data_IF_221646806361
#
_entry.id   IF_221646806361
#
_cell.length_a   1.000
_cell.length_b   1.000
_cell.length_c   1.000
_cell.angle_alpha   90.00
_cell.angle_beta   90.00
_cell.angle_gamma   90.00
#
_symmetry.space_group_name_H-M   'P 1'
#
loop_
_entity.id
_entity.type
_entity.pdbx_description
1 polymer ?
#
# COMPACT_ATOMS: atom_id res chain seq x y z
N UNK A 1 14.65 -11.96 7.94
CA UNK A 1 14.05 -13.16 8.36
C UNK A 1 12.66 -12.71 7.18
N UNK A 2 12.53 -13.37 6.29
CA UNK A 2 11.00 -13.01 5.58
C UNK A 2 10.27 -14.01 5.12
N UNK A 3 9.37 -14.82 5.64
CA UNK A 3 8.13 -16.02 5.54
C UNK A 3 7.35 -15.98 5.95
N UNK A 4 5.77 -15.60 4.82
CA UNK A 4 4.36 -15.78 5.57
C UNK A 4 4.01 -14.41 5.92
N UNK A 5 4.90 -13.34 6.36
CA UNK A 5 4.78 -12.19 6.56
C UNK A 5 4.03 -11.19 5.81
N UNK A 6 4.95 -10.91 4.40
CA UNK A 6 5.29 -9.97 3.95
C UNK A 6 3.48 -10.10 3.08
N UNK A 7 3.44 -8.35 2.67
CA UNK A 7 2.22 -7.87 2.23
C UNK A 7 2.20 -6.56 1.83
N UNK A 8 1.32 -6.45 0.49
CA UNK A 8 1.05 -4.94 0.17
C UNK A 8 -0.97 -5.06 0.08
N UNK A 9 -0.98 -4.00 0.52
CA UNK A 9 -2.55 -4.07 0.60
C UNK A 9 -3.02 -2.46 -0.03
N UNK A 10 -3.90 -2.16 -0.76
CA UNK A 10 -4.42 -0.93 -0.84
C UNK A 10 -6.10 -1.04 -0.46
N UNK A 11 -6.38 -0.01 -0.20
CA UNK A 11 -7.29 0.03 0.59
C UNK A 11 -7.94 1.50 0.90
N UNK A 12 -9.56 1.79 0.75
CA UNK A 12 -10.06 3.00 0.23
C UNK A 12 -11.03 3.31 1.97
N UNK A 13 -10.16 4.15 2.91
CA UNK A 13 -10.72 4.21 4.07
C UNK A 13 -11.19 5.55 4.08
N UNK A 14 -12.43 5.60 4.74
CA UNK A 14 -13.34 6.82 4.76
C UNK A 14 -12.82 8.28 3.38
N UNK A 15 -12.99 7.40 2.27
CA UNK A 15 -12.54 8.62 1.09
C UNK A 15 -11.16 8.08 0.46
N UNK A 16 -10.30 7.95 1.75
CA UNK A 16 -8.83 8.34 1.37
C UNK A 16 -7.97 6.92 1.03
N UNK A 17 -7.20 6.83 0.55
CA UNK A 17 -6.31 5.91 -0.24
C UNK A 17 -5.22 5.21 1.20
N UNK A 18 -5.04 3.94 1.71
CA UNK A 18 -4.49 3.75 1.99
C UNK A 18 -3.76 2.98 1.80
N UNK A 19 -2.08 3.06 1.26
CA UNK A 19 -1.30 1.88 1.02
C UNK A 19 -0.28 1.12 2.48
N UNK A 20 -0.66 0.14 2.73
CA UNK A 20 -0.05 -0.99 3.67
C UNK A 20 0.67 -2.25 2.99
N UNK A 21 2.13 -2.10 3.61
CA UNK A 21 2.81 -3.33 3.33
C UNK A 21 3.45 -3.76 4.81
N UNK A 22 3.87 -4.88 4.38
CA UNK A 22 5.06 -5.78 5.42
C UNK A 22 6.42 -6.44 4.94
N UNK A 23 7.71 -5.81 5.28
CA UNK A 23 9.18 -6.83 4.37
C UNK A 23 9.39 -7.60 5.61
N UNK A 24 8.57 -8.39 6.72
CA UNK A 24 9.09 -8.90 7.70
C UNK A 24 9.34 -8.80 9.06
N UNK A 25 9.67 -7.29 9.10
CA UNK A 25 9.85 -6.01 10.15
C UNK A 25 8.24 -5.43 10.67
N UNK A 26 7.38 -6.10 10.46
CA UNK A 26 5.84 -5.43 10.85
C UNK A 26 5.57 -4.34 9.79
N UNK A 27 3.93 -4.49 10.03
CA UNK A 27 2.91 -3.50 9.04
C UNK A 27 3.06 -1.99 9.65
N UNK A 28 3.42 -1.44 7.67
CA UNK A 28 3.30 -0.24 7.71
C UNK A 28 2.39 0.55 6.73
N UNK A 29 2.15 1.46 7.07
CA UNK A 29 1.14 2.12 6.28
C UNK A 29 1.23 3.45 6.16
N UNK A 30 0.71 4.23 4.79
CA UNK A 30 0.58 5.65 4.60
C UNK A 30 -0.73 5.98 3.75
N UNK A 31 -1.10 7.09 4.60
CA UNK A 31 -2.42 7.16 3.88
C UNK A 31 -2.22 8.50 2.82
N UNK A 32 -3.08 9.00 1.78
CA UNK A 32 -2.56 9.63 0.15
C UNK A 32 -2.98 11.05 0.94
N UNK A 33 -2.46 11.87 0.90
CA UNK A 33 -2.29 13.09 1.09
C UNK A 33 -3.32 14.01 0.08
N UNK A 34 -4.29 13.61 -0.40
CA UNK A 34 -5.22 14.32 -1.20
C UNK A 34 -6.08 15.02 -0.38
N UNK A 35 -6.57 16.48 -0.42
CA UNK A 35 -7.52 16.91 -0.16
C UNK A 35 -9.01 16.71 -0.10
N UNK A 36 -9.41 16.37 -1.54
CA UNK A 36 -10.49 15.44 -1.60
C UNK A 36 -10.71 13.95 -1.20
N UNK A 37 -11.84 13.71 -0.84
CA UNK A 37 -12.67 12.08 -0.56
C UNK A 37 -12.15 11.34 -2.15
N UNK A 38 -11.97 10.32 -2.52
CA UNK A 38 -12.12 9.64 -3.87
C UNK A 38 -13.04 9.18 -3.63
N UNK A 39 -13.80 8.95 -3.61
CA UNK A 39 -15.04 8.09 -3.40
C UNK A 39 -16.13 9.31 -4.35
N UNK A 40 -15.95 10.22 -4.64
CA UNK A 40 -17.01 10.80 -4.93
C UNK A 40 -17.29 10.54 -6.62
N UNK A 41 -17.17 9.66 -7.05
CA UNK A 41 -17.65 9.13 -8.46
C UNK A 41 -16.96 10.03 -9.20
N UNK A 42 -15.99 10.22 -9.19
CA UNK A 42 -14.73 10.67 -10.89
C UNK A 42 -13.51 9.50 -10.55
N UNK A 43 -12.84 9.74 -11.88
CA UNK A 43 -11.49 8.59 -12.10
C UNK A 43 -10.46 9.32 -11.42
N UNK A 44 -9.94 8.74 -10.45
CA UNK A 44 -8.53 8.91 -9.84
C UNK A 44 -7.48 7.78 -10.73
N UNK A 45 -6.10 8.36 -10.58
CA UNK A 45 -4.98 7.77 -11.21
C UNK A 45 -4.22 7.17 -9.73
N UNK A 46 -3.68 6.18 -9.53
CA UNK A 46 -3.15 5.80 -8.43
C UNK A 46 -1.79 5.26 -8.74
N UNK A 47 -0.53 5.67 -8.46
CA UNK A 47 0.70 4.83 -8.70
C UNK A 47 1.20 4.59 -7.31
N UNK A 48 2.05 3.05 -7.02
CA UNK A 48 2.43 2.79 -5.81
C UNK A 48 3.98 2.56 -7.05
N UNK A 49 4.98 3.32 -5.91
CA UNK A 49 6.69 3.01 -6.04
C UNK A 49 7.06 2.66 -5.19
N UNK A 50 8.74 2.19 -5.69
CA UNK A 50 9.80 1.96 -4.21
C UNK A 50 11.04 2.57 -5.53
N UNK A 51 11.30 3.97 -5.18
CA UNK A 51 12.48 4.39 -5.66
C UNK A 51 13.47 4.00 -4.80
N UNK A 52 13.66 3.60 -4.09
CA UNK A 52 14.66 2.84 -3.50
C UNK A 52 14.08 1.93 -2.64
N UNK A 53 15.41 1.01 -1.95
CA UNK A 53 15.02 -0.09 -0.98
C UNK A 53 14.01 0.29 -0.17
N UNK A 54 14.05 0.87 0.83
CA UNK A 54 13.72 1.63 1.77
C UNK A 54 12.91 2.38 1.67
N UNK A 55 12.30 3.13 1.07
CA UNK A 55 11.63 4.24 0.17
C UNK A 55 10.30 3.89 -0.64
N UNK A 56 8.95 4.09 0.01
CA UNK A 56 7.78 3.54 -0.87
C UNK A 56 7.04 5.09 -1.36
N UNK A 57 6.06 4.77 -2.44
CA UNK A 57 5.51 6.21 -2.54
C UNK A 57 4.04 5.64 -3.27
N UNK A 58 2.91 6.16 -2.35
CA UNK A 58 2.22 6.55 -3.30
C UNK A 58 1.51 7.87 -3.69
N UNK A 59 1.20 8.17 -4.72
CA UNK A 59 0.46 9.00 -5.54
C UNK A 59 -0.56 8.39 -6.02
N UNK A 60 -1.89 9.81 -5.97
CA UNK A 60 -2.95 9.45 -5.68
C UNK A 60 -3.23 11.22 -6.78
N UNK A 61 -3.87 11.00 -8.11
CA UNK A 61 -3.57 11.85 -9.37
C UNK A 61 -1.78 12.70 -9.22
N UNK A 62 -1.79 14.23 -8.90
CA UNK A 62 -0.71 14.62 -8.51
C UNK A 62 0.07 14.92 -7.49
N UNK A 63 -0.59 14.28 -6.59
CA UNK A 63 0.04 14.56 -5.23
C UNK A 63 0.68 12.91 -4.73
N UNK A 64 1.92 13.07 -3.88
CA UNK A 64 2.80 12.31 -3.92
C UNK A 64 3.09 12.37 -2.32
N UNK A 65 2.78 11.01 -1.75
CA UNK A 65 3.14 10.72 -0.20
C UNK A 65 4.37 9.74 -0.63
N UNK A 66 5.43 9.92 0.44
CA UNK A 66 6.23 8.95 0.62
C UNK A 66 6.44 8.05 2.37
N UNK A 67 6.60 6.90 2.08
CA UNK A 67 6.86 6.38 3.70
C UNK A 67 8.33 5.55 3.26
N UNK A 68 8.90 5.69 4.78
CA UNK A 68 10.31 4.82 4.81
C UNK A 68 9.68 3.38 5.26
N UNK A 69 10.44 2.08 5.01
CA UNK A 69 10.05 0.86 6.02
C UNK A 69 11.75 1.11 6.34
N UNK A 70 11.64 0.90 8.42
CA UNK A 70 12.83 0.80 8.92
C UNK A 70 12.80 -0.94 9.47
N UNK A 71 13.94 -0.92 9.09
CA UNK A 71 14.26 -2.53 9.46
C UNK A 71 15.61 -2.73 8.79
N UNK A 72 15.69 -3.77 8.64
CA UNK A 72 17.20 -4.62 7.62
C UNK A 72 16.58 -5.25 6.54
N UNK A 73 15.07 -5.61 6.60
CA UNK A 73 14.64 -6.25 5.30
C UNK A 73 14.29 -5.35 4.36
N UNK A 74 14.46 -5.59 3.38
CA UNK A 74 14.14 -4.78 2.06
C UNK A 74 13.64 -5.80 0.61
N UNK A 75 13.35 -6.74 0.53
CA UNK A 75 12.59 -7.56 -0.05
C UNK A 75 10.90 -7.95 0.37
N UNK A 76 10.41 -7.71 -0.82
CA UNK A 76 8.63 -7.97 -0.53
C UNK A 76 8.69 -9.81 -0.96
N UNK A 77 8.69 -10.46 -0.25
CA UNK A 77 8.83 -12.30 -1.15
C UNK A 77 7.34 -12.20 -0.53
N UNK A 78 6.22 -11.95 -1.44
CA UNK A 78 4.92 -12.21 -2.07
C UNK A 78 4.56 -14.28 -2.53
N UNK A 79 3.61 -14.65 -1.96
CA UNK A 79 3.63 -16.07 -1.86
C UNK A 79 1.87 -16.11 -2.32
N UNK A 80 1.58 -16.78 -3.08
CA UNK A 80 0.04 -16.72 -3.28
C UNK A 80 -0.56 -15.89 -4.32
N UNK A 81 -1.92 -15.42 -4.29
CA UNK A 81 -2.63 -14.72 -5.39
C UNK A 81 -2.77 -13.60 -5.31
N UNK A 82 -2.57 -12.65 -5.96
CA UNK A 82 -2.92 -11.23 -6.24
C UNK A 82 -4.53 -11.09 -6.57
N UNK A 83 -5.30 -10.59 -5.57
CA UNK A 83 -6.42 -9.90 -5.73
C UNK A 83 -7.06 -8.99 -5.81
N UNK A 84 -7.76 -8.48 -7.12
CA UNK A 84 -8.22 -7.34 -6.86
C UNK A 84 -9.79 -6.72 -6.77
N UNK A 85 -10.18 -5.52 -6.03
CA UNK A 85 -11.45 -5.63 -5.79
C UNK A 85 -12.03 -5.96 -5.06
N UNK A 86 -11.47 -7.19 -4.03
CA UNK A 86 -11.86 -7.75 -2.90
C UNK A 86 -11.21 -8.74 -2.64
N UNK A 87 -11.36 -9.94 -1.52
CA UNK A 87 -10.78 -10.73 -0.68
C UNK A 87 -11.91 -11.72 -0.65
N UNK A 88 -12.00 -13.31 -1.00
CA UNK A 88 -12.51 -14.18 -0.25
C UNK A 88 -13.43 -13.75 1.22
N UNK A 89 -14.43 -13.83 1.16
CA UNK A 89 -14.88 -14.10 2.93
C UNK A 89 -14.42 -14.41 4.08
N UNK A 90 -13.69 -15.66 3.55
CA UNK A 90 -12.80 -16.55 4.99
C UNK A 90 -11.28 -16.03 4.99
N UNK A 91 -10.87 -14.70 4.59
CA UNK A 91 -9.68 -14.12 4.09
C UNK A 91 -9.84 -12.57 5.18
N UNK A 92 -11.24 -12.42 5.45
CA UNK A 92 -11.84 -11.11 6.61
C UNK A 92 -11.40 -11.64 8.16
#
# INVERSE_FOLDING_TARGET
>A
AGKGQDFIAVELIDGHLHYVFNLGDGPRGVRSNTKPTLNDNQWHAVTIGRPSLNQHTLMVDDMITKVNSPGPNTHLDLQGLLYVGGVRRSMY
#
